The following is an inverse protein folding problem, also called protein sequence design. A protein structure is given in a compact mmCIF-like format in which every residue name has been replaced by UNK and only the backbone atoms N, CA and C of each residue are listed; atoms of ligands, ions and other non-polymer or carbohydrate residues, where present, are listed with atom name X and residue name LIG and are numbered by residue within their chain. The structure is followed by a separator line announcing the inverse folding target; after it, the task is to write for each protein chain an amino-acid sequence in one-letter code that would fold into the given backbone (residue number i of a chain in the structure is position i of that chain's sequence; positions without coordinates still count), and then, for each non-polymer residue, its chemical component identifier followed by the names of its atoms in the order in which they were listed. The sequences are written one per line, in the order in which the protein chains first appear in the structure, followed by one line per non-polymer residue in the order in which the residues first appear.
data_IF_377141514711
#
_entry.id   IF_377141514711
#
_cell.length_a   1.000
_cell.length_b   1.000
_cell.length_c   1.000
_cell.angle_alpha   90.00
_cell.angle_beta   90.00
_cell.angle_gamma   90.00
#
_symmetry.space_group_name_H-M   'P 1'
#
loop_
_entity.id
_entity.type
_entity.pdbx_description
1 polymer ?
#
# COMPACT_ATOMS: atom_id res chain seq x y z
N UNK A 1 -49.27 -30.84 87.80
CA UNK A 1 -49.54 -29.78 87.84
C UNK A 1 -48.44 -28.54 86.94
N UNK A 2 -48.99 -28.35 85.59
CA UNK A 2 -48.36 -27.30 85.19
C UNK A 2 -46.86 -26.33 85.36
N UNK A 3 -46.70 -26.69 83.90
CA UNK A 3 -45.47 -25.66 83.96
C UNK A 3 -44.29 -26.17 82.13
N UNK A 4 -44.60 -25.84 81.35
CA UNK A 4 -43.75 -25.39 80.18
C UNK A 4 -42.94 -24.27 80.28
N UNK A 5 -41.85 -24.25 79.75
CA UNK A 5 -41.13 -22.95 79.90
C UNK A 5 -39.97 -23.62 78.79
N UNK A 6 -40.40 -22.98 77.23
CA UNK A 6 -39.50 -23.18 75.82
C UNK A 6 -38.02 -22.37 76.41
N UNK A 7 -37.17 -22.94 76.15
CA UNK A 7 -36.23 -21.87 75.83
C UNK A 7 -35.15 -22.02 74.39
N UNK A 8 -34.98 -21.34 73.64
CA UNK A 8 -34.69 -21.46 72.29
C UNK A 8 -33.42 -21.60 72.27
N UNK A 9 -33.07 -22.34 71.75
CA UNK A 9 -31.56 -22.46 70.19
C UNK A 9 -31.74 -21.99 69.07
N UNK A 10 -31.41 -20.44 69.22
CA UNK A 10 -30.41 -19.86 67.90
C UNK A 10 -29.91 -20.07 67.03
N UNK A 11 -30.28 -20.57 65.81
CA UNK A 11 -29.51 -21.18 64.78
C UNK A 11 -29.24 -20.72 63.83
N UNK A 12 -27.97 -20.11 63.72
CA UNK A 12 -27.47 -18.64 62.86
C UNK A 12 -27.33 -19.33 61.69
N UNK A 13 -28.22 -19.40 60.59
CA UNK A 13 -27.87 -19.49 59.08
C UNK A 13 -27.15 -18.42 58.42
N UNK A 14 -25.94 -18.60 58.14
CA UNK A 14 -25.22 -18.17 57.22
C UNK A 14 -25.72 -18.22 55.82
N UNK A 15 -26.83 -17.49 55.35
CA UNK A 15 -26.88 -17.72 53.96
C UNK A 15 -25.43 -16.62 53.00
N UNK A 16 -24.48 -17.80 52.69
CA UNK A 16 -23.33 -17.17 52.16
C UNK A 16 -24.32 -17.03 50.44
N UNK A 17 -24.55 -16.11 50.23
CA UNK A 17 -25.17 -15.49 48.39
C UNK A 17 -24.18 -15.76 47.42
N UNK A 18 -23.40 -16.84 47.21
CA UNK A 18 -22.26 -16.50 46.21
C UNK A 18 -23.69 -16.69 44.85
N UNK A 19 -23.23 -15.25 44.44
CA UNK A 19 -23.69 -15.03 42.68
C UNK A 19 -22.70 -15.47 41.84
N UNK A 20 -23.01 -16.62 41.38
CA UNK A 20 -22.45 -16.95 39.78
C UNK A 20 -22.73 -16.02 39.09
N UNK A 21 -22.04 -14.99 38.52
CA UNK A 21 -22.02 -14.70 37.70
C UNK A 21 -21.30 -15.41 36.47
N UNK A 22 -22.89 -15.91 35.39
CA UNK A 22 -22.35 -16.81 34.20
C UNK A 22 -21.72 -15.75 33.20
N UNK A 23 -20.79 -15.65 33.38
CA UNK A 23 -20.05 -14.94 31.81
C UNK A 23 -20.21 -15.25 30.71
N UNK A 24 -21.31 -14.94 30.15
CA UNK A 24 -21.56 -16.00 28.94
C UNK A 24 -20.59 -14.74 27.80
N UNK A 25 -19.34 -16.12 27.58
CA UNK A 25 -18.71 -15.24 26.50
C UNK A 25 -18.94 -15.12 25.36
N UNK A 26 -19.94 -14.17 24.78
CA UNK A 26 -20.53 -14.45 23.33
C UNK A 26 -19.42 -14.43 22.14
N UNK A 27 -19.58 -15.51 21.87
CA UNK A 27 -18.51 -15.32 20.21
C UNK A 27 -19.37 -14.98 18.91
N UNK A 28 -18.79 -14.00 18.33
CA UNK A 28 -18.92 -13.59 17.00
C UNK A 28 -18.97 -14.10 15.80
N UNK A 29 -18.83 -13.99 14.79
CA UNK A 29 -18.40 -14.73 13.55
C UNK A 29 -18.93 -13.83 12.49
N UNK A 30 -18.19 -13.63 11.72
CA UNK A 30 -18.08 -12.25 10.30
C UNK A 30 -17.34 -13.08 9.30
N UNK A 31 -18.21 -13.63 8.12
CA UNK A 31 -17.89 -14.10 6.74
C UNK A 31 -17.86 -13.10 5.97
N UNK A 32 -16.64 -12.88 5.52
CA UNK A 32 -16.45 -12.31 3.81
C UNK A 32 -16.06 -13.22 3.24
N UNK A 33 -16.75 -12.42 1.94
CA UNK A 33 -16.27 -13.16 0.50
C UNK A 33 -15.57 -11.87 0.13
N UNK A 34 -14.17 -12.58 -0.03
CA UNK A 34 -13.51 -11.82 -1.14
C UNK A 34 -13.89 -11.51 -2.78
N UNK A 35 -15.25 -10.63 -2.30
CA UNK A 35 -15.36 -10.00 -4.45
C UNK A 35 -14.68 -9.42 -4.85
N UNK A 36 -15.00 -9.16 -5.97
CA UNK A 36 -13.96 -8.93 -6.99
C UNK A 36 -14.67 -7.15 -7.31
N UNK A 37 -14.17 -6.38 -6.13
CA UNK A 37 -14.48 -4.99 -6.36
C UNK A 37 -13.48 -4.95 -7.42
N UNK A 38 -13.69 -4.66 -8.91
CA UNK A 38 -12.47 -4.22 -9.63
C UNK A 38 -12.05 -2.82 -9.58
N UNK A 39 -10.59 -3.03 -9.09
CA UNK A 39 -9.80 -2.35 -8.30
C UNK A 39 -9.12 -2.13 -9.72
N UNK A 40 -9.00 -0.90 -10.37
CA UNK A 40 -8.51 -0.62 -11.99
C UNK A 40 -7.53 0.31 -10.95
N UNK A 41 -6.03 -0.11 -11.24
CA UNK A 41 -5.12 0.55 -10.73
C UNK A 41 -4.39 0.85 -11.97
N UNK A 42 -3.46 2.58 -12.24
CA UNK A 42 -2.20 2.30 -12.98
C UNK A 42 -1.52 2.97 -12.56
N UNK A 43 -0.22 2.53 -12.29
CA UNK A 43 1.20 2.78 -12.06
C UNK A 43 2.00 3.47 -13.22
N UNK A 44 2.43 4.69 -12.74
CA UNK A 44 3.38 5.00 -13.65
C UNK A 44 4.59 5.45 -12.86
N UNK A 45 6.12 4.80 -12.95
CA UNK A 45 7.55 4.95 -13.07
C UNK A 45 7.89 6.28 -13.94
N UNK A 46 9.00 7.20 -13.32
CA UNK A 46 9.52 7.80 -13.92
C UNK A 46 10.46 7.96 -13.29
N UNK A 47 11.42 7.76 -13.83
CA UNK A 47 13.08 6.90 -13.43
C UNK A 47 14.12 7.91 -14.05
N UNK A 48 15.03 8.52 -12.99
CA UNK A 48 15.61 9.43 -13.32
C UNK A 48 16.89 8.69 -14.53
N UNK A 49 17.39 9.38 -15.70
CA UNK A 49 17.71 8.61 -16.82
C UNK A 49 19.38 9.42 -16.97
N UNK A 50 19.66 10.41 -15.93
CA UNK A 50 20.66 11.35 -15.93
C UNK A 50 21.74 10.63 -15.59
N UNK A 51 23.08 10.93 -16.17
CA UNK A 51 24.49 10.20 -15.67
C UNK A 51 24.61 9.89 -14.04
N UNK A 52 24.47 10.54 -12.96
CA UNK A 52 24.45 9.89 -11.95
C UNK A 52 24.07 9.09 -11.08
N UNK A 53 22.68 8.61 -11.87
CA UNK A 53 22.04 8.17 -11.11
C UNK A 53 22.43 6.50 -11.34
N UNK A 54 23.20 6.08 -11.35
CA UNK A 54 23.83 4.57 -12.05
C UNK A 54 23.75 3.69 -10.64
N UNK A 55 24.09 3.81 -9.69
CA UNK A 55 24.72 3.53 -7.83
C UNK A 55 22.73 3.50 -7.76
N UNK A 56 22.01 4.61 -8.03
CA UNK A 56 20.63 4.49 -7.63
C UNK A 56 19.74 3.68 -8.21
N UNK A 57 19.87 3.37 -9.26
CA UNK A 57 19.39 2.15 -10.60
C UNK A 57 19.44 1.37 -9.75
N UNK A 58 20.56 0.54 -9.85
CA UNK A 58 21.17 -0.81 -9.41
C UNK A 58 20.67 -0.96 -8.18
N UNK A 59 20.65 -0.14 -7.08
CA UNK A 59 19.20 -0.53 -5.86
C UNK A 59 17.84 -0.29 -6.18
N UNK A 60 17.47 0.60 -7.19
CA UNK A 60 15.94 0.21 -7.38
C UNK A 60 15.66 -0.87 -8.52
N UNK A 61 16.70 -1.70 -9.04
CA UNK A 61 16.24 -2.93 -9.95
C UNK A 61 16.30 -3.78 -8.70
N UNK A 62 17.13 -4.15 -7.99
CA UNK A 62 17.18 -5.00 -6.89
C UNK A 62 15.86 -5.02 -6.00
N UNK A 63 15.76 -4.35 -5.63
CA UNK A 63 14.08 -3.70 -4.80
C UNK A 63 12.73 -3.70 -5.45
N UNK A 64 12.87 -3.52 -6.81
CA UNK A 64 11.70 -3.75 -7.81
C UNK A 64 10.97 -5.04 -8.14
N UNK A 65 11.41 -6.24 -7.59
CA UNK A 65 11.28 -7.05 -7.20
C UNK A 65 9.86 -7.44 -6.22
N UNK A 66 10.13 -7.11 -4.96
CA UNK A 66 9.39 -6.77 -4.11
C UNK A 66 8.40 -6.42 -4.62
N UNK A 67 7.71 -4.95 -5.56
CA UNK A 67 6.87 -4.34 -6.31
C UNK A 67 6.03 -5.23 -6.31
N UNK A 68 6.73 -5.96 -7.25
CA UNK A 68 6.55 -7.05 -8.37
C UNK A 68 5.58 -8.23 -7.78
N UNK A 69 6.33 -8.95 -6.63
CA UNK A 69 5.08 -9.52 -5.99
C UNK A 69 4.49 -8.95 -4.83
N UNK A 70 4.04 -8.14 -4.84
CA UNK A 70 2.70 -7.13 -4.31
C UNK A 70 1.85 -7.27 -5.21
N UNK A 71 2.41 -6.79 -6.23
CA UNK A 71 1.16 -6.07 -7.76
C UNK A 71 1.00 -7.52 -7.99
N UNK A 72 1.84 -8.76 -8.01
CA UNK A 72 0.92 -10.27 -8.54
C UNK A 72 0.31 -11.03 -7.46
N UNK A 73 0.50 -10.79 -5.94
CA UNK A 73 -0.51 -11.17 -4.98
C UNK A 73 -2.18 -10.08 -5.13
N UNK A 74 -2.17 -9.14 -5.47
CA UNK A 74 -2.98 -8.93 -5.42
C UNK A 74 -4.32 -8.69 -6.53
N UNK A 75 -5.45 -8.66 -6.45
CA UNK A 75 -6.68 -9.23 -7.41
C UNK A 75 -6.83 -7.75 -8.15
N UNK A 76 -6.42 -6.86 -8.18
CA UNK A 76 -6.29 -5.64 -8.82
C UNK A 76 -6.39 -5.97 -10.59
N UNK A 77 -7.02 -5.26 -11.64
CA UNK A 77 -6.29 -4.87 -12.76
C UNK A 77 -5.57 -3.90 -12.84
N UNK A 78 -4.56 -4.27 -12.45
CA UNK A 78 -3.41 -3.00 -12.94
C UNK A 78 -2.32 -3.19 -14.21
N UNK A 79 -2.12 -2.10 -14.26
CA UNK A 79 -1.12 -1.54 -15.68
C UNK A 79 -0.31 -0.52 -14.79
N UNK A 80 0.92 -1.01 -15.54
CA UNK A 80 2.59 -0.30 -14.89
C UNK A 80 3.08 0.07 -16.17
N UNK A 81 3.75 1.11 -15.80
CA UNK A 81 4.25 2.15 -17.46
C UNK A 81 5.53 2.35 -16.50
N UNK A 82 6.41 2.97 -17.41
CA UNK A 82 7.60 3.03 -17.07
C UNK A 82 8.21 4.12 -17.99
N UNK A 83 8.31 5.21 -17.53
CA UNK A 83 9.07 6.46 -18.73
C UNK A 83 10.31 7.10 -18.24
N UNK A 84 11.24 7.53 -18.38
CA UNK A 84 12.34 8.98 -18.00
C UNK A 84 11.95 10.01 -17.86
N UNK A 85 12.62 10.87 -17.22
CA UNK A 85 13.08 12.45 -16.62
C UNK A 85 13.14 13.05 -17.60
N UNK A 86 13.86 12.50 -19.25
CA UNK A 86 14.07 13.46 -20.29
C UNK A 86 12.86 13.56 -21.28
N UNK A 87 12.59 15.13 -20.96
CA UNK A 87 11.15 15.83 -22.21
C UNK A 87 12.12 16.12 -23.42
N UNK A 88 13.58 15.92 -23.43
CA UNK A 88 14.42 16.69 -24.52
C UNK A 88 14.03 16.03 -25.56
N UNK A 89 13.75 14.55 -25.66
CA UNK A 89 13.93 13.37 -26.90
C UNK A 89 12.41 13.62 -27.66
N UNK A 90 12.43 12.75 -28.70
CA UNK A 90 10.92 12.88 -29.16
C UNK A 90 10.15 11.46 -28.39
N UNK A 91 10.74 10.73 -27.82
CA UNK A 91 10.36 9.84 -26.94
C UNK A 91 9.88 10.21 -25.24
N UNK A 92 9.61 11.60 -24.88
CA UNK A 92 9.45 11.72 -24.12
C UNK A 92 8.21 12.13 -23.52
N UNK A 93 7.91 11.14 -22.45
CA UNK A 93 6.82 10.68 -21.60
C UNK A 93 6.49 9.33 -22.39
N UNK A 94 7.11 8.68 -23.25
CA UNK A 94 6.53 7.35 -24.05
C UNK A 94 7.13 5.94 -22.82
N UNK A 95 5.95 5.07 -22.56
CA UNK A 95 6.35 4.07 -21.62
C UNK A 95 7.53 3.15 -22.71
N UNK A 96 8.61 2.69 -22.14
CA UNK A 96 9.80 1.67 -21.95
C UNK A 96 8.47 0.41 -21.97
N UNK A 97 8.98 -0.02 -22.88
CA UNK A 97 8.82 -1.83 -23.34
C UNK A 97 6.69 -1.52 -23.20
N UNK A 98 6.27 -0.59 -23.62
CA UNK A 98 4.72 -0.12 -23.81
C UNK A 98 3.69 -0.31 -22.13
N UNK A 99 2.96 -1.17 -21.95
CA UNK A 99 2.04 -1.90 -21.15
C UNK A 99 2.12 -2.82 -20.34
N UNK A 100 2.72 -2.65 -19.11
CA UNK A 100 3.00 -3.88 -18.52
C UNK A 100 1.39 -4.27 -17.52
N UNK A 101 1.47 -5.55 -17.43
CA UNK A 101 -0.21 -6.57 -16.91
C UNK A 101 0.13 -7.82 -16.49
N UNK A 102 -0.80 -8.41 -15.49
CA UNK A 102 -0.44 -9.29 -15.27
C UNK A 102 -0.74 -10.53 -16.45
N UNK A 103 -0.69 -10.16 -17.59
CA UNK A 103 -0.59 -10.86 -18.63
C UNK A 103 0.53 -11.15 -19.85
N UNK A 104 1.74 -10.02 -19.12
CA UNK A 104 3.08 -9.59 -19.88
C UNK A 104 3.53 -11.10 -19.60
N UNK A 105 4.14 -11.86 -20.66
CA UNK A 105 4.81 -12.64 -20.79
C UNK A 105 5.99 -12.48 -19.70
N UNK A 106 6.42 -13.37 -18.63
CA UNK A 106 7.99 -12.80 -18.52
C UNK A 106 7.98 -11.66 -17.49
N UNK A 107 6.92 -11.08 -17.04
CA UNK A 107 6.75 -9.74 -16.21
C UNK A 107 7.95 -9.29 -16.11
N UNK A 108 8.41 -9.75 -14.84
CA UNK A 108 9.58 -9.54 -14.25
C UNK A 108 11.08 -9.20 -15.14
N UNK A 109 11.37 -9.70 -15.79
CA UNK A 109 11.83 -9.83 -17.04
C UNK A 109 11.77 -8.44 -17.72
N UNK A 110 10.11 -8.44 -18.29
CA UNK A 110 9.70 -7.86 -19.39
C UNK A 110 10.29 -5.61 -18.35
N UNK A 111 9.36 -5.82 -17.05
CA UNK A 111 9.86 -4.28 -16.32
C UNK A 111 10.93 -4.10 -15.89
N UNK A 112 12.00 -5.25 -15.78
CA UNK A 112 13.28 -4.94 -15.00
C UNK A 112 14.11 -4.42 -16.27
N UNK A 113 13.85 -4.79 -17.66
CA UNK A 113 14.34 -4.02 -19.05
C UNK A 113 13.74 -2.70 -19.00
N UNK A 114 12.69 -2.32 -18.93
CA UNK A 114 12.01 -0.69 -19.01
C UNK A 114 12.59 -0.23 -17.82
N UNK A 115 12.54 -0.55 -16.39
CA UNK A 115 13.46 0.33 -15.25
C UNK A 115 14.55 0.57 -15.24
N UNK A 116 15.40 -0.65 -15.98
CA UNK A 116 16.97 -0.38 -16.05
C UNK A 116 17.34 0.67 -17.62
N UNK A 117 16.67 1.88 -17.17
CA UNK A 117 16.76 3.17 -18.06
C UNK A 117 17.53 3.36 -18.73
N UNK A 118 19.31 3.55 -17.65
CA UNK A 118 20.55 3.82 -18.06
C UNK A 118 20.66 5.38 -17.90
N UNK A 119 21.92 5.64 -18.47
CA UNK A 119 22.49 6.90 -18.10
C UNK A 119 22.71 7.63 -18.66
N UNK A 120 22.28 7.48 -20.21
CA UNK A 120 22.72 8.51 -21.11
C UNK A 120 21.29 10.01 -21.54
N UNK A 121 20.48 9.92 -20.27
CA UNK A 121 19.64 11.11 -20.85
C UNK A 121 19.94 12.30 -20.16
N UNK A 122 19.48 13.42 -20.29
CA UNK A 122 19.40 14.58 -19.77
C UNK A 122 19.64 15.23 -18.56
N UNK A 123 20.26 16.20 -18.08
CA UNK A 123 20.81 16.61 -16.75
C UNK A 123 19.56 17.82 -16.75
N UNK A 124 18.34 17.92 -17.26
CA UNK A 124 17.67 18.79 -17.42
C UNK A 124 16.31 17.56 -17.02
N UNK A 125 16.56 17.44 -15.49
CA UNK A 125 15.51 16.50 -14.98
C UNK A 125 13.99 17.06 -14.71
N UNK A 126 12.79 16.79 -16.18
CA UNK A 126 11.58 16.96 -15.74
C UNK A 126 10.78 15.74 -15.60
N UNK A 127 10.63 15.07 -14.55
CA UNK A 127 10.11 14.09 -14.07
C UNK A 127 8.75 14.34 -14.16
N UNK A 128 8.12 16.09 -13.51
CA UNK A 128 6.52 16.28 -13.16
C UNK A 128 6.09 16.25 -14.96
N UNK A 129 6.85 16.86 -15.92
CA UNK A 129 6.22 16.79 -17.36
C UNK A 129 6.85 15.60 -18.18
N UNK A 130 7.21 14.77 -17.75
CA UNK A 130 7.35 13.42 -17.96
C UNK A 130 6.55 12.32 -18.01
N UNK A 131 5.86 12.47 -16.34
CA UNK A 131 4.50 12.17 -16.05
C UNK A 131 3.47 12.42 -17.05
N UNK A 132 3.35 13.95 -16.97
CA UNK A 132 2.12 14.57 -17.32
C UNK A 132 1.93 14.27 -18.96
N UNK A 133 2.83 14.22 -19.68
CA UNK A 133 3.06 13.47 -20.98
C UNK A 133 2.75 11.90 -21.06
N UNK A 134 3.39 11.02 -20.07
CA UNK A 134 2.96 9.75 -20.00
C UNK A 134 1.29 9.51 -20.21
N UNK A 135 0.56 10.46 -19.24
CA UNK A 135 -0.79 10.17 -19.12
C UNK A 135 -1.76 10.97 -19.82
N UNK A 136 -1.35 11.53 -20.99
CA UNK A 136 -1.67 12.91 -21.70
C UNK A 136 -2.15 12.26 -23.22
N UNK A 137 -2.93 11.13 -23.21
CA UNK A 137 -3.00 9.99 -24.24
C UNK A 137 -1.91 9.60 -25.18
N UNK A 138 -0.91 10.27 -25.22
CA UNK A 138 -0.12 9.74 -26.13
C UNK A 138 0.50 8.02 -26.37
N UNK A 139 0.09 7.53 -24.75
CA UNK A 139 0.46 5.89 -24.55
C UNK A 139 -1.12 5.19 -24.34
N UNK A 140 -1.45 4.93 -25.98
CA UNK A 140 -3.26 4.73 -25.89
C UNK A 140 -3.00 3.24 -24.83
N UNK A 141 -4.02 3.53 -24.25
CA UNK A 141 -4.72 2.62 -22.99
C UNK A 141 -4.10 2.60 -22.07
N UNK A 142 -2.92 3.37 -21.30
CA UNK A 142 -2.28 3.30 -20.38
C UNK A 142 -3.03 3.29 -18.97
N UNK A 143 -3.55 5.09 -19.18
CA UNK A 143 -4.57 5.51 -18.22
C UNK A 143 -6.15 5.07 -18.21
N UNK A 144 -6.54 4.19 -17.50
CA UNK A 144 -8.02 3.94 -18.00
C UNK A 144 -8.57 4.93 -16.49
N UNK A 145 -10.03 5.38 -17.26
CA UNK A 145 -10.73 6.35 -16.64
C UNK A 145 -11.64 5.52 -15.44
N UNK A 146 -11.72 6.05 -14.28
CA UNK A 146 -12.08 5.64 -12.76
C UNK A 146 -10.76 4.67 -12.49
N UNK A 147 -9.53 4.27 -13.14
CA UNK A 147 -8.82 3.79 -11.86
C UNK A 147 -7.88 4.92 -11.19
N UNK A 148 -7.51 4.08 -10.24
CA UNK A 148 -6.13 4.71 -9.40
C UNK A 148 -5.13 4.78 -9.95
N UNK A 149 -4.56 6.30 -10.45
CA UNK A 149 -3.13 6.23 -10.50
C UNK A 149 -2.28 6.83 -9.64
N UNK A 150 -1.34 6.27 -9.76
CA UNK A 150 -0.16 5.92 -9.11
C UNK A 150 1.15 6.64 -9.78
N UNK A 151 1.61 7.66 -9.45
CA UNK A 151 3.22 8.34 -10.42
C UNK A 151 3.82 8.42 -9.34
N UNK A 152 4.92 7.01 -9.45
CA UNK A 152 6.66 7.18 -8.50
C UNK A 152 7.25 7.77 -9.06
N UNK A 153 8.01 8.60 -8.82
CA UNK A 153 9.37 9.39 -9.68
C UNK A 153 10.55 9.00 -8.67
N UNK A 154 11.56 8.63 -9.34
CA UNK A 154 12.88 7.88 -9.19
C UNK A 154 14.22 8.92 -9.36
N UNK A 155 14.45 9.91 -8.14
CA UNK A 155 15.58 11.31 -8.98
C UNK A 155 16.38 11.49 -7.92
N UNK A 156 17.65 11.77 -8.51
CA UNK A 156 18.53 12.36 -7.69
C UNK A 156 18.72 14.13 -7.30
N UNK A 157 17.83 14.44 -8.20
CA UNK A 157 17.84 15.85 -8.11
C UNK A 157 16.48 16.11 -8.36
N UNK A 158 16.42 17.84 -8.15
CA UNK A 158 15.00 18.09 -8.35
C UNK A 158 14.39 18.48 -9.26
N UNK A 159 13.05 18.49 -9.55
CA UNK A 159 11.92 18.99 -10.70
C UNK A 159 12.88 20.24 -11.60
N UNK A 160 13.20 19.91 -13.13
CA UNK A 160 13.02 21.22 -13.88
C UNK A 160 12.37 21.46 -14.73
N UNK A 161 10.94 20.62 -14.47
CA UNK A 161 9.54 20.94 -15.32
C UNK A 161 9.31 22.76 -15.45
N UNK A 162 8.83 22.79 -16.46
CA UNK A 162 8.21 24.30 -16.69
C UNK A 162 6.65 24.41 -16.11
N UNK A 163 6.62 25.57 -15.04
CA UNK A 163 5.47 25.74 -13.93
C UNK A 163 5.28 25.10 -13.19
N UNK A 164 3.96 25.30 -12.20
CA UNK A 164 3.66 25.15 -11.19
C UNK A 164 3.24 23.49 -10.73
N UNK A 165 3.47 22.92 -9.80
CA UNK A 165 3.82 21.76 -9.03
C UNK A 165 1.85 21.52 -9.00
N UNK A 166 1.07 22.19 -8.41
CA UNK A 166 -0.16 21.75 -8.70
C UNK A 166 -0.95 21.87 -9.91
N UNK A 167 -0.54 22.61 -10.86
CA UNK A 167 -0.82 21.91 -12.49
C UNK A 167 -0.88 20.86 -12.72
N UNK A 168 0.61 20.63 -12.52
CA UNK A 168 0.93 18.83 -13.29
C UNK A 168 -0.26 17.91 -12.61
N UNK A 169 -0.35 18.00 -10.86
CA UNK A 169 -0.82 17.41 -9.73
C UNK A 169 -2.35 17.70 -10.70
N UNK A 170 -2.75 18.35 -10.80
CA UNK A 170 -4.26 19.13 -11.54
C UNK A 170 -4.44 17.90 -12.88
N UNK A 171 -3.56 18.25 -13.50
CA UNK A 171 -3.18 17.27 -15.16
C UNK A 171 -3.32 15.94 -14.58
N UNK A 172 -2.89 15.09 -13.71
CA UNK A 172 -2.57 13.54 -13.48
C UNK A 172 -4.12 13.30 -12.84
N UNK A 173 -5.01 14.16 -11.87
CA UNK A 173 -6.08 13.91 -11.37
C UNK A 173 -7.27 13.67 -12.68
N UNK A 174 -7.00 14.73 -13.42
CA UNK A 174 -7.56 14.69 -14.73
C UNK A 174 -7.79 13.60 -15.84
N UNK A 175 -6.67 13.26 -15.56
CA UNK A 175 -6.50 11.63 -16.61
C UNK A 175 -6.51 11.08 -15.50
N UNK A 176 -6.64 10.46 -14.24
CA UNK A 176 -7.72 9.58 -13.24
C UNK A 176 -9.13 9.75 -13.55
N UNK A 177 -9.78 10.66 -13.70
CA UNK A 177 -11.24 11.02 -14.11
C UNK A 177 -11.78 10.64 -12.86
N UNK A 178 -12.69 10.04 -12.19
CA UNK A 178 -13.21 10.10 -11.15
C UNK A 178 -12.01 9.16 -10.08
N UNK A 179 -11.25 8.70 -10.43
CA UNK A 179 -10.18 8.15 -10.10
C UNK A 179 -9.09 8.91 -9.07
N UNK A 180 -8.56 8.00 -7.63
CA UNK A 180 -7.34 9.16 -7.16
C UNK A 180 -6.16 8.91 -8.06
N UNK A 181 -5.22 10.37 -7.55
CA UNK A 181 -4.50 10.45 -8.29
C UNK A 181 -2.92 10.77 -7.00
N UNK A 182 -2.65 9.74 -6.78
CA UNK A 182 -1.72 9.62 -5.92
C UNK A 182 0.07 10.24 -6.00
N UNK A 183 1.13 11.31 -6.01
CA UNK A 183 2.80 11.20 -6.35
C UNK A 183 3.77 10.80 -5.22
N UNK A 184 4.15 9.52 -5.20
CA UNK A 184 5.26 9.05 -4.38
C UNK A 184 6.53 9.74 -4.89
N UNK A 185 7.35 9.44 -4.32
CA UNK A 185 9.10 9.94 -4.66
C UNK A 185 9.94 9.25 -4.04
N UNK A 186 10.95 8.50 -4.65
CA UNK A 186 12.49 8.31 -3.85
C UNK A 186 12.84 9.43 -4.28
N UNK A 187 13.49 10.35 -3.62
CA UNK A 187 14.36 11.43 -3.79
C UNK A 187 15.13 12.23 -3.07
N UNK A 188 16.20 13.23 -3.26
CA UNK A 188 17.09 13.36 -1.92
C UNK A 188 16.09 14.34 -1.19
N UNK A 189 16.77 14.28 0.42
CA UNK A 189 16.38 15.12 1.59
C UNK A 189 16.34 16.50 1.41
N UNK A 190 14.94 17.16 2.16
CA UNK A 190 15.14 18.86 2.35
C UNK A 190 15.94 19.13 3.77
N UNK A 191 16.28 20.48 3.76
CA UNK A 191 16.54 21.21 2.71
C UNK A 191 17.67 20.91 1.78
N UNK A 192 18.76 19.91 2.29
CA UNK A 192 19.86 20.39 1.53
C UNK A 192 20.52 18.92 0.15
N UNK A 193 19.50 18.27 0.14
CA UNK A 193 19.44 16.65 -0.11
C UNK A 193 20.00 15.91 0.71
N UNK A 194 20.93 14.21 0.49
CA UNK A 194 20.72 13.50 1.06
C UNK A 194 22.57 12.56 0.53
N UNK A 195 23.23 12.11 1.40
CA UNK A 195 24.46 11.21 1.11
C UNK A 195 24.39 10.01 2.24
N UNK A 196 24.74 9.38 1.16
CA UNK A 196 24.98 7.74 1.87
C UNK A 196 25.83 6.35 1.80
N UNK A 197 26.58 6.42 2.20
CA UNK A 197 27.81 5.62 1.29
C UNK A 197 28.24 6.13 -0.39
N UNK A 198 28.20 5.74 -1.44
CA UNK A 198 28.55 5.86 -2.74
C UNK A 198 27.30 7.11 -3.50
N UNK A 199 26.30 6.92 -2.83
CA UNK A 199 25.10 7.99 -3.36
C UNK A 199 25.16 9.81 -2.21
N UNK A 200 24.82 10.55 -3.17
CA UNK A 200 24.65 11.88 -2.95
C UNK A 200 23.39 11.80 -4.02
N UNK A 201 22.87 13.19 -3.16
CA UNK A 201 21.65 13.38 -4.15
C UNK A 201 21.38 15.04 -3.76
N UNK A 202 21.02 15.64 -4.77
CA UNK A 202 20.23 17.25 -4.68
C UNK A 202 18.76 17.64 -3.76
N UNK A 203 18.25 17.90 -3.23
CA UNK A 203 17.15 18.08 -2.35
C UNK A 203 16.27 18.22 -3.64
N UNK A 204 15.24 17.14 -3.35
CA UNK A 204 13.62 16.99 -4.24
C UNK A 204 12.39 17.82 -3.80
N UNK A 205 12.81 18.89 -4.04
CA UNK A 205 11.62 19.97 -3.16
C UNK A 205 10.45 20.13 -4.48
N UNK A 206 10.66 19.73 -5.28
CA UNK A 206 8.70 20.18 -6.16
C UNK A 206 8.75 18.52 -6.04
N UNK A 207 9.11 17.36 -6.00
CA UNK A 207 8.30 16.03 -6.34
C UNK A 207 8.12 15.98 -4.65
N UNK A 208 8.71 16.72 -3.29
CA UNK A 208 8.11 16.57 -2.18
C UNK A 208 6.81 17.06 -2.08
N UNK A 209 6.86 18.47 -2.69
CA UNK A 209 5.63 19.30 -2.93
C UNK A 209 4.39 18.23 -3.52
N UNK A 210 4.63 17.88 -4.78
CA UNK A 210 3.73 17.21 -5.58
C UNK A 210 2.95 15.94 -4.46
N UNK A 211 4.15 14.94 -3.58
CA UNK A 211 3.48 14.24 -2.70
C UNK A 211 2.50 14.99 -1.26
N UNK A 212 2.96 15.89 -1.01
CA UNK A 212 1.97 16.56 -0.05
C UNK A 212 0.84 17.26 -0.76
N UNK A 213 1.05 17.42 -1.60
CA UNK A 213 -0.49 17.68 -2.89
C UNK A 213 -1.46 16.41 -2.98
N UNK A 214 -1.09 15.16 -2.91
CA UNK A 214 -1.66 14.22 -3.19
C UNK A 214 -1.69 12.94 -1.81
N UNK A 215 -1.16 13.55 -0.70
CA UNK A 215 -0.87 12.67 0.43
C UNK A 215 -0.62 11.52 0.02
N UNK A 216 0.40 11.45 -1.37
CA UNK A 216 1.23 10.29 -1.45
C UNK A 216 3.05 9.75 -0.30
N UNK A 217 3.46 9.15 -0.59
CA UNK A 217 4.53 8.72 0.61
C UNK A 217 6.19 9.01 -0.40
N UNK A 218 7.11 9.60 0.64
CA UNK A 218 8.66 9.98 0.35
C UNK A 218 9.35 8.90 0.85
N UNK A 219 10.17 8.30 0.07
CA UNK A 219 12.18 7.75 0.73
C UNK A 219 12.92 8.91 0.35
N UNK A 220 13.47 8.81 1.47
CA UNK A 220 14.93 9.23 0.72
C UNK A 220 15.94 8.32 -0.46
N UNK A 221 16.21 8.91 -1.52
CA UNK A 221 17.01 8.22 -2.52
C UNK A 221 18.60 7.86 -1.84
N UNK A 222 19.25 8.21 -0.72
CA UNK A 222 20.43 7.70 0.00
C UNK A 222 20.30 6.28 0.81
N UNK A 223 18.74 5.83 0.96
CA UNK A 223 18.60 4.47 1.85
C UNK A 223 19.12 3.50 0.89
N UNK A 224 19.65 2.61 1.80
CA UNK A 224 20.19 1.27 0.77
C UNK A 224 18.43 0.11 0.56
N UNK A 225 17.41 0.43 0.91
CA UNK A 225 16.65 -0.43 0.80
C UNK A 225 15.27 0.45 0.36
N UNK A 226 14.61 0.76 -0.51
CA UNK A 226 13.31 1.23 -1.12
C UNK A 226 11.83 0.43 -1.17
N UNK A 227 12.46 -0.77 -0.58
CA UNK A 227 11.11 -2.20 -0.42
C UNK A 227 10.21 -1.39 0.63
N UNK A 228 10.24 -0.78 1.68
CA UNK A 228 9.40 -0.10 2.58
C UNK A 228 8.25 1.00 1.50
N UNK A 229 9.07 1.47 0.93
CA UNK A 229 7.97 2.34 -0.13
C UNK A 229 6.91 1.49 -1.39
N UNK A 230 7.87 1.07 -2.09
CA UNK A 230 7.34 -0.14 -3.18
C UNK A 230 6.69 -1.03 -2.85
N UNK A 231 7.24 -1.93 -1.53
CA UNK A 231 5.31 -2.65 -0.76
C UNK A 231 4.55 -1.69 -0.72
N UNK A 232 4.67 -0.30 -0.01
CA UNK A 232 3.71 0.13 0.33
C UNK A 232 2.61 1.06 -0.49
N UNK A 233 3.56 1.43 -1.92
CA UNK A 233 2.54 2.11 -3.32
C UNK A 233 1.98 0.31 -3.57
N UNK A 234 2.54 -0.88 -4.01
CA UNK A 234 2.01 -1.98 -4.55
C UNK A 234 0.83 -1.99 -3.55
N UNK A 235 0.54 -2.07 -2.39
CA UNK A 235 -0.64 -2.07 -1.37
C UNK A 235 -1.58 -1.52 -1.94
N UNK A 236 -1.35 -0.26 -2.00
CA UNK A 236 -2.33 0.70 -2.11
C UNK A 236 -2.75 0.51 -3.49
N UNK A 237 -2.06 0.14 -4.81
CA UNK A 237 -2.40 0.61 -5.84
C UNK A 237 -3.21 -1.04 -6.00
N UNK A 238 -2.87 -1.95 -5.91
CA UNK A 238 -3.88 -3.54 -5.40
C UNK A 238 -4.47 -3.59 -4.96
N UNK A 239 -4.91 -2.78 -3.50
CA UNK A 239 -5.67 -2.56 -2.17
C UNK A 239 -5.83 -4.26 -1.91
N UNK A 240 -4.49 -4.45 -0.79
CA UNK A 240 -4.99 -5.62 -0.01
C UNK A 240 -6.09 -4.98 1.04
N UNK A 241 -7.32 -6.37 0.49
CA UNK A 241 -8.41 -6.26 1.23
C UNK A 241 -8.02 -6.18 3.16
N UNK A 242 -9.44 -5.30 3.19
CA UNK A 242 -9.43 -5.05 4.77
C UNK A 242 -10.72 -5.62 5.24
N UNK A 243 -11.04 -6.42 5.37
CA UNK A 243 -12.14 -6.92 6.50
C UNK A 243 -12.48 -6.10 7.45
N UNK A 244 -13.72 -5.28 7.78
CA UNK A 244 -13.89 -4.60 8.53
C UNK A 244 -14.70 -5.21 9.24
N UNK A 245 -14.63 -5.38 10.47
CA UNK A 245 -15.11 -6.37 11.50
C UNK A 245 -16.74 -5.83 11.88
N UNK A 246 -17.76 -6.49 12.43
CA UNK A 246 -19.54 -5.71 13.07
C UNK A 246 -18.96 -5.32 13.96
N UNK A 247 -17.69 -5.61 14.80
CA UNK A 247 -17.52 -5.43 16.27
C UNK A 247 -16.40 -5.26 16.54
N UNK A 248 -16.06 -4.84 17.87
CA UNK A 248 -14.66 -4.44 18.30
C UNK A 248 -13.86 -5.58 18.94
N UNK A 249 -13.19 -6.47 18.39
CA UNK A 249 -13.30 -7.89 19.02
C UNK A 249 -11.93 -7.51 20.34
N UNK A 250 -12.18 -8.38 21.37
CA UNK A 250 -10.64 -8.95 22.02
C UNK A 250 -10.06 -9.44 21.31
N UNK A 251 -8.29 -8.59 21.35
CA UNK A 251 -7.36 -9.30 20.34
C UNK A 251 -7.35 -10.40 20.59
N UNK A 252 -6.91 -10.93 21.82
CA UNK A 252 -6.91 -12.78 21.98
C UNK A 252 -7.17 -13.76 21.53
N UNK A 253 -8.73 -12.81 21.21
CA UNK A 253 -9.40 -13.99 21.11
C UNK A 253 -9.85 -14.33 19.63
N UNK A 254 -9.57 -13.47 18.90
CA UNK A 254 -9.16 -13.54 17.23
C UNK A 254 -8.56 -14.89 16.96
N UNK A 255 -9.62 -15.62 15.80
CA UNK A 255 -9.38 -16.53 15.10
C UNK A 255 -9.76 -16.24 13.53
N UNK A 256 -8.88 -16.73 12.62
CA UNK A 256 -8.92 -16.08 11.42
C UNK A 256 -8.74 -17.26 10.42
N UNK A 257 -9.73 -17.99 9.55
CA UNK A 257 -9.67 -18.97 8.15
C UNK A 257 -9.56 -17.99 6.75
N UNK A 258 -8.81 -18.69 6.02
CA UNK A 258 -9.40 -18.31 4.42
C UNK A 258 -9.51 -19.89 3.88
N UNK A 259 -10.55 -20.06 3.38
CA UNK A 259 -11.02 -20.75 2.69
C UNK A 259 -10.55 -22.29 3.52
N UNK A 260 -11.13 -22.16 4.59
CA UNK A 260 -11.07 -23.16 6.14
C UNK A 260 -9.39 -23.22 6.61
N UNK A 261 -8.59 -23.06 5.95
CA UNK A 261 -7.15 -22.72 6.68
C UNK A 261 -6.77 -21.38 7.58
N UNK A 262 -6.79 -22.33 8.76
CA UNK A 262 -6.36 -21.02 9.97
C UNK A 262 -5.02 -20.38 9.39
N UNK A 263 -5.23 -19.08 9.37
CA UNK A 263 -4.28 -18.30 9.39
C UNK A 263 -4.33 -17.41 10.88
N UNK A 264 -2.31 -17.37 11.09
CA UNK A 264 -1.92 -16.76 12.62
C UNK A 264 -1.76 -15.48 12.02
N UNK A 265 -2.19 -14.87 13.69
CA UNK A 265 -2.08 -13.24 13.88
C UNK A 265 -0.62 -12.90 13.66
N UNK A 266 0.15 -12.52 13.06
CA UNK A 266 1.73 -12.08 12.55
C UNK A 266 1.94 -11.20 11.37
N UNK A 267 2.58 -10.52 11.78
CA UNK A 267 2.90 -8.85 10.10
C UNK A 267 3.42 -9.82 8.73
N UNK A 268 3.60 -11.04 9.27
CA UNK A 268 4.56 -11.92 7.35
C UNK A 268 3.68 -12.89 7.32
N UNK A 269 3.32 -13.36 6.15
CA UNK A 269 2.14 -14.73 5.93
C UNK A 269 1.15 -14.77 6.68
N UNK A 270 0.52 -14.03 7.19
CA UNK A 270 -0.48 -14.09 7.95
C UNK A 270 -1.14 -12.85 8.54
N UNK A 271 -2.13 -12.26 9.54
CA UNK A 271 -3.06 -11.10 9.92
C UNK A 271 -2.59 -10.63 11.02
N UNK A 272 -2.95 -8.93 10.65
CA UNK A 272 -3.21 -7.81 11.90
C UNK A 272 -4.56 -7.64 12.04
N UNK A 273 -4.76 -6.98 13.27
CA UNK A 273 -5.95 -6.10 13.43
C UNK A 273 -5.66 -4.68 13.25
N UNK A 274 -6.57 -4.09 12.82
CA UNK A 274 -6.03 -2.28 12.78
C UNK A 274 -7.77 -2.04 13.81
N UNK A 275 -6.76 -1.29 15.21
CA UNK A 275 -8.11 -0.33 15.92
C UNK A 275 -8.41 0.58 15.60
N UNK A 276 -8.15 0.95 14.18
CA UNK A 276 -8.51 2.39 13.95
C UNK A 276 -9.68 2.42 13.39
N UNK A 277 -9.47 1.43 12.17
CA UNK A 277 -10.41 0.39 10.83
C UNK A 277 -11.05 -0.38 11.76
N UNK A 278 -11.31 -1.19 12.70
CA UNK A 278 -11.68 -2.17 13.10
C UNK A 278 -11.69 -2.92 12.07
N UNK A 279 -10.49 -3.72 11.82
CA UNK A 279 -10.39 -4.69 10.41
C UNK A 279 -9.00 -5.25 10.14
N UNK A 280 -9.39 -6.30 9.86
CA UNK A 280 -8.43 -7.32 9.90
C UNK A 280 -7.68 -7.14 8.46
N UNK A 281 -6.10 -7.36 8.69
CA UNK A 281 -5.60 -6.87 7.16
C UNK A 281 -4.24 -8.26 7.47
N UNK A 282 -4.53 -8.73 5.81
CA UNK A 282 -3.84 -9.96 5.94
C UNK A 282 -2.10 -9.46 5.39
N UNK A 283 -1.19 -10.40 5.48
CA UNK A 283 0.20 -9.95 4.88
C UNK A 283 0.93 -11.23 3.92
N UNK A 284 1.81 -11.10 3.17
CA UNK A 284 2.29 -11.82 2.14
C UNK A 284 1.48 -12.88 1.57
N UNK A 285 1.91 -14.41 1.83
CA UNK A 285 1.19 -15.35 1.37
C UNK A 285 -0.06 -15.76 1.93
N UNK A 286 -0.21 -14.93 2.85
CA UNK A 286 -1.89 -14.81 3.77
C UNK A 286 -3.30 -14.43 3.17
N UNK A 287 -2.56 -13.45 2.18
CA UNK A 287 -3.62 -12.48 1.46
C UNK A 287 -4.77 -13.47 0.85
N UNK A 288 -6.09 -13.50 1.06
CA UNK A 288 -7.01 -14.25 0.10
C UNK A 288 -6.83 -13.48 -0.90
N UNK A 289 -7.20 -14.58 -2.25
CA UNK A 289 -7.52 -13.87 -3.31
C UNK A 289 -8.97 -14.33 -3.59
N UNK A 290 -9.58 -13.16 -4.70
CA UNK A 290 -10.91 -13.17 -5.43
C UNK A 290 -11.56 -14.43 -5.60
N UNK A 291 -13.22 -14.30 -4.60
CA UNK A 291 -14.30 -15.67 -4.76
C UNK A 291 -12.88 -16.53 -3.08
N UNK A 292 -12.29 -16.57 -2.43
CA UNK A 292 -12.16 -16.88 -1.38
C UNK A 292 -12.80 -16.74 -0.30
N UNK A 293 -13.53 -17.63 0.71
CA UNK A 293 -14.55 -17.14 2.02
C UNK A 293 -13.28 -16.62 2.82
N UNK A 294 -13.48 -15.56 4.18
CA UNK A 294 -12.63 -14.93 5.20
C UNK A 294 -13.74 -15.37 5.89
N UNK A 295 -12.83 -16.40 7.06
CA UNK A 295 -13.96 -16.52 8.79
C UNK A 295 -13.53 -15.66 9.63
N UNK A 296 -13.99 -15.05 10.40
CA UNK A 296 -12.96 -14.39 11.27
C UNK A 296 -14.37 -14.62 12.88
N UNK A 297 -13.62 -15.45 13.24
CA UNK A 297 -14.54 -16.13 14.91
C UNK A 297 -13.30 -15.03 16.12
N UNK A 298 -14.17 -14.14 16.96
CA UNK A 298 -13.82 -13.76 18.13
C UNK A 298 -14.73 -12.52 19.38
N UNK A 299 -14.33 -12.85 20.34
CA UNK A 299 -14.92 -12.33 21.57
C UNK A 299 -15.21 -11.17 21.72
N UNK A 300 -16.30 -10.09 22.12
CA UNK A 300 -16.14 -8.93 22.55
C UNK A 300 -16.06 -8.86 23.83
N UNK A 301 -15.42 -7.10 24.43
CA UNK A 301 -15.56 -6.98 25.53
C UNK A 301 -17.07 -6.80 26.34
N UNK A 302 -17.15 -8.09 27.59
CA UNK A 302 -18.64 -7.45 28.44
C UNK A 302 -18.61 -6.16 28.69
N UNK A 303 -20.07 -5.76 28.03
CA UNK A 303 -20.42 -4.31 28.57
C UNK A 303 -20.50 -3.98 29.59
#
# INVERSE_FOLDING_TARGET
MQGWACVGVALSVSLAACSDYEVHEQTFNDVFLQEAEVRLSDVLFVVDDSGSMSEEQDRLAANFSAFLEVMEAGDAEWQLGVATTDVTTAEAGLLRGGIFSPSTPALAQAVGAAVAVGTDGSRDEAGLEAAALAVDGRNAGFVRPGAELHVVVFSDEDDLSDGEVADYVAGYRAAAGNGLAQVHAVVGDLPAGCASGSSAAGPGGRYVEAVALTAGWRESICTEDYSELLVRVGVSAVGLPTFALTSVPQPDTLRVWVDDVEMYGRPVDGFTYDAALNAIVFHGRAVPRTGMEIGVAYQIAAG
#
